data_IF_760363261873
#
_entry.id   IF_760363261873
#
_cell.length_a   1.000
_cell.length_b   1.000
_cell.length_c   1.000
_cell.angle_alpha   90.00
_cell.angle_beta   90.00
_cell.angle_gamma   90.00
#
_symmetry.space_group_name_H-M   'P 1'
#
loop_
_entity.id
_entity.type
_entity.pdbx_description
1 polymer ?
#
# COMPACT_ATOMS: atom_id res chain seq x y z
N UNK A 1 42.99 47.51 -8.34
CA UNK A 1 41.58 46.99 -8.29
C UNK A 1 41.36 46.06 -7.17
N UNK A 2 40.53 46.41 -6.30
CA UNK A 2 40.25 45.98 -5.19
C UNK A 2 39.27 44.82 -5.41
N UNK A 3 39.55 43.37 -5.52
CA UNK A 3 38.62 42.35 -5.45
C UNK A 3 36.88 42.34 -5.04
N UNK A 4 35.76 42.72 -5.57
CA UNK A 4 34.69 42.82 -4.92
C UNK A 4 34.17 41.41 -3.65
N UNK A 5 34.50 42.07 -2.46
CA UNK A 5 33.63 40.65 -1.41
C UNK A 5 32.15 39.62 -1.23
N UNK A 6 32.89 38.26 -1.35
CA UNK A 6 32.28 37.28 -1.55
C UNK A 6 30.62 37.53 -1.04
N UNK A 7 29.36 37.47 -1.59
CA UNK A 7 28.24 37.68 -1.20
C UNK A 7 27.67 36.53 0.09
N UNK A 8 27.37 37.06 0.95
CA UNK A 8 27.15 35.81 1.99
C UNK A 8 25.94 34.88 1.41
N UNK A 9 26.08 33.32 1.61
CA UNK A 9 24.61 32.21 1.80
C UNK A 9 23.60 33.01 1.93
N UNK A 10 22.79 32.91 0.60
CA UNK A 10 21.46 32.59 1.08
C UNK A 10 20.79 32.04 2.28
N UNK A 11 20.64 32.08 3.36
CA UNK A 11 20.04 31.39 4.59
C UNK A 11 18.59 31.12 4.17
N UNK A 12 17.69 29.87 3.90
CA UNK A 12 16.31 29.77 3.74
C UNK A 12 15.32 30.69 4.89
N UNK A 13 14.33 30.76 4.92
CA UNK A 13 13.79 32.16 5.34
C UNK A 13 13.09 31.00 6.91
N UNK A 14 13.30 31.46 7.99
CA UNK A 14 12.78 30.45 9.03
C UNK A 14 11.36 30.12 8.71
N UNK A 15 10.99 29.63 9.37
CA UNK A 15 10.24 28.61 8.76
C UNK A 15 8.89 29.44 9.22
N UNK A 16 7.44 29.55 9.20
CA UNK A 16 6.99 30.65 10.07
C UNK A 16 6.28 30.14 10.98
N UNK A 17 6.16 31.02 12.12
CA UNK A 17 5.01 30.33 13.01
C UNK A 17 3.76 29.90 12.74
N UNK A 18 4.31 28.77 13.29
CA UNK A 18 2.58 27.73 13.16
C UNK A 18 1.47 28.04 13.71
N UNK A 19 1.23 29.11 13.73
CA UNK A 19 -0.17 29.14 14.93
C UNK A 19 -1.69 28.04 14.32
N UNK A 20 -1.50 27.81 13.77
CA UNK A 20 -2.26 26.67 12.80
C UNK A 20 -1.74 25.25 13.58
N UNK A 21 -2.70 24.61 14.16
CA UNK A 21 -2.58 23.06 14.82
C UNK A 21 -2.25 22.13 13.28
N UNK A 22 -1.33 21.38 13.17
CA UNK A 22 -0.57 21.00 12.23
C UNK A 22 -1.46 19.85 11.97
N UNK A 23 -2.60 20.10 12.27
CA UNK A 23 -3.99 18.56 12.36
C UNK A 23 -5.00 19.23 12.27
N UNK A 24 -5.15 20.28 12.10
CA UNK A 24 -6.80 20.48 11.50
C UNK A 24 -7.14 20.10 10.45
N UNK A 25 -8.33 19.00 9.98
CA UNK A 25 -8.51 18.36 8.88
C UNK A 25 -9.46 19.32 8.26
N UNK A 26 -9.64 19.85 6.93
CA UNK A 26 -10.67 20.63 6.41
C UNK A 26 -12.08 19.56 6.89
N UNK A 27 -13.31 20.31 6.70
CA UNK A 27 -13.98 20.04 6.86
C UNK A 27 -14.50 19.09 5.89
N UNK A 28 -15.35 17.78 5.86
CA UNK A 28 -15.96 17.41 6.88
C UNK A 28 -15.70 16.87 7.67
N UNK A 29 -13.80 15.99 7.76
CA UNK A 29 -12.89 15.81 8.89
C UNK A 29 -12.84 16.00 10.32
N UNK A 30 -14.00 16.64 10.68
CA UNK A 30 -13.52 18.23 11.74
C UNK A 30 -12.91 17.30 13.11
N UNK A 31 -14.16 16.04 13.13
CA UNK A 31 -13.77 15.51 14.57
C UNK A 31 -14.36 14.50 14.26
N UNK A 32 -13.96 13.24 14.93
CA UNK A 32 -14.48 11.97 15.14
C UNK A 32 -13.50 10.67 14.44
N UNK A 33 -12.75 10.03 15.19
CA UNK A 33 -12.29 8.50 14.56
C UNK A 33 -10.98 8.55 13.89
N UNK A 34 -10.06 9.68 13.36
CA UNK A 34 -8.80 9.62 12.34
C UNK A 34 -7.83 9.11 13.50
N UNK A 35 -7.17 8.09 13.27
CA UNK A 35 -6.25 7.55 13.43
C UNK A 35 -5.04 7.70 12.31
N UNK A 36 -3.86 8.28 12.92
CA UNK A 36 -2.70 8.92 12.01
C UNK A 36 -2.05 7.10 11.43
N UNK A 37 -2.37 6.77 10.14
CA UNK A 37 -1.23 5.75 10.17
C UNK A 37 0.17 6.38 10.00
N UNK A 38 0.26 7.29 8.93
CA UNK A 38 1.69 7.97 8.75
C UNK A 38 1.94 9.10 8.71
N UNK A 39 3.12 9.50 8.26
CA UNK A 39 3.41 10.81 8.25
C UNK A 39 4.67 11.27 7.21
N UNK A 40 4.23 11.46 6.03
CA UNK A 40 5.04 11.78 4.66
C UNK A 40 5.35 13.31 4.84
N UNK A 41 6.84 13.65 4.05
CA UNK A 41 7.13 14.65 3.84
C UNK A 41 5.80 15.20 3.27
N UNK A 42 5.52 15.03 2.49
CA UNK A 42 4.23 15.29 1.39
C UNK A 42 2.66 15.49 1.52
N UNK A 43 2.49 14.60 2.50
CA UNK A 43 1.01 14.46 2.69
C UNK A 43 0.71 13.57 4.36
N UNK A 44 -0.09 13.70 5.04
CA UNK A 44 -0.65 13.16 5.97
C UNK A 44 -1.75 11.91 5.93
N UNK A 45 -1.48 10.73 6.27
CA UNK A 45 -2.26 9.40 5.94
C UNK A 45 -2.96 9.08 7.37
N UNK A 46 -4.24 9.19 7.18
CA UNK A 46 -4.97 8.72 8.45
C UNK A 46 -6.19 7.58 8.28
N UNK A 47 -6.64 6.76 9.41
CA UNK A 47 -7.76 6.03 9.02
C UNK A 47 -8.84 6.86 9.40
N UNK A 48 -10.17 6.68 9.15
CA UNK A 48 -11.23 6.83 9.25
C UNK A 48 -12.72 6.38 9.37
N UNK A 49 -13.86 6.87 9.09
CA UNK A 49 -14.87 6.65 8.27
C UNK A 49 -15.24 6.78 7.00
N UNK A 50 -16.02 6.50 6.27
CA UNK A 50 -16.69 7.26 5.34
C UNK A 50 -17.86 7.04 4.92
N UNK A 51 -19.56 8.67 5.39
CA UNK A 51 -20.07 8.97 5.26
C UNK A 51 -21.10 7.42 6.50
N UNK A 52 -20.59 6.31 6.75
CA UNK A 52 -21.78 5.74 7.81
C UNK A 52 -20.02 5.40 8.62
N UNK A 53 -20.79 4.85 9.89
CA UNK A 53 -19.55 4.41 10.49
C UNK A 53 -19.00 2.77 10.59
N UNK A 54 -19.68 2.13 9.54
CA UNK A 54 -18.91 0.85 8.89
C UNK A 54 -18.26 0.93 8.18
N UNK A 55 -17.92 1.97 7.00
CA UNK A 55 -17.26 1.93 5.97
C UNK A 55 -15.81 2.57 6.28
N UNK A 56 -14.76 1.29 6.79
CA UNK A 56 -13.48 2.33 6.82
C UNK A 56 -12.75 3.02 5.60
N UNK A 57 -12.01 4.27 6.01
CA UNK A 57 -11.66 4.61 4.92
C UNK A 57 -10.31 5.18 5.32
N UNK A 58 -9.63 5.57 4.42
CA UNK A 58 -8.04 6.31 4.97
C UNK A 58 -8.54 7.72 3.95
N UNK A 59 -8.02 8.64 4.73
CA UNK A 59 -8.04 10.23 4.27
C UNK A 59 -6.13 10.52 4.11
N UNK A 60 -5.98 10.97 2.64
CA UNK A 60 -4.36 11.11 2.44
C UNK A 60 -4.79 12.92 2.39
N UNK A 61 -4.60 13.42 2.99
CA UNK A 61 -4.27 15.11 3.02
C UNK A 61 -3.28 15.53 2.86
N UNK A 62 -3.53 16.72 2.02
CA UNK A 62 -1.51 17.31 1.96
C UNK A 62 -1.64 19.33 2.39
N UNK A 63 -1.17 19.22 3.49
CA UNK A 63 -1.11 20.63 3.88
C UNK A 63 -0.49 21.84 3.51
N UNK A 64 -0.80 22.63 3.23
CA UNK A 64 -0.46 23.77 2.78
C UNK A 64 0.73 24.03 3.12
N UNK A 65 1.93 24.15 2.21
CA UNK A 65 3.65 24.52 2.57
C UNK A 65 3.94 25.98 2.33
N UNK A 66 4.84 26.31 3.58
CA UNK A 66 4.47 28.19 3.64
C UNK A 66 5.48 28.52 2.94
N UNK A 67 6.76 27.41 2.77
CA UNK A 67 7.48 27.81 2.09
C UNK A 67 7.76 27.90 0.12
N UNK A 68 6.25 27.34 -0.17
CA UNK A 68 5.59 27.90 -1.25
C UNK A 68 4.45 28.70 -1.31
N UNK A 69 5.08 29.58 -2.46
CA UNK A 69 3.42 30.90 -2.84
C UNK A 69 2.66 29.84 -2.99
N UNK A 70 1.36 30.86 -2.40
CA UNK A 70 -0.04 30.17 -1.83
C UNK A 70 -0.43 30.15 -3.38
N UNK A 71 -0.14 30.54 -4.40
CA UNK A 71 -1.27 30.24 -6.06
C UNK A 71 -0.15 29.10 -6.62
N UNK A 72 0.99 29.44 -6.11
CA UNK A 72 1.79 28.39 -6.56
C UNK A 72 1.36 26.84 -5.89
N UNK A 73 1.22 26.70 -4.47
CA UNK A 73 1.29 25.70 -3.74
C UNK A 73 -0.02 25.09 -3.85
N UNK A 74 -1.21 25.48 -4.15
CA UNK A 74 -3.13 24.98 -4.58
C UNK A 74 -2.67 24.80 -5.74
N UNK A 75 -1.73 25.19 -6.83
CA UNK A 75 -1.88 24.35 -8.24
C UNK A 75 -0.91 23.41 -8.32
N UNK A 76 -0.31 23.09 -7.66
CA UNK A 76 0.64 21.98 -7.62
C UNK A 76 0.03 20.71 -6.43
N UNK A 77 -0.43 21.09 -5.33
CA UNK A 77 -1.65 19.90 -4.71
C UNK A 77 -2.89 19.86 -5.49
N UNK A 78 -3.59 20.48 -6.39
CA UNK A 78 -4.90 20.22 -7.09
C UNK A 78 -4.43 19.48 -8.25
N UNK A 79 -3.24 19.98 -9.07
CA UNK A 79 -2.65 19.01 -9.95
C UNK A 79 -2.30 17.54 -9.84
N UNK A 80 -1.83 17.19 -8.41
CA UNK A 80 -0.83 15.92 -7.57
C UNK A 80 -2.65 14.84 -7.48
N UNK A 81 -3.40 15.95 -6.22
CA UNK A 81 -4.55 14.83 -6.09
C UNK A 81 -5.12 14.78 -7.24
N UNK A 82 -5.78 15.39 -7.73
CA UNK A 82 -7.02 14.99 -9.33
C UNK A 82 -5.43 14.04 -10.34
N UNK A 83 -4.16 14.24 -10.13
CA UNK A 83 -3.39 12.80 -11.14
C UNK A 83 -3.95 11.57 -10.28
N UNK A 84 -3.30 11.52 -8.65
CA UNK A 84 -3.50 10.60 -8.06
C UNK A 84 -4.69 9.94 -8.60
N UNK A 85 -5.76 10.83 -8.15
CA UNK A 85 -7.39 10.40 -8.01
C UNK A 85 -7.35 9.62 -9.44
N UNK A 86 -7.52 10.32 -10.66
CA UNK A 86 -7.89 10.01 -11.94
C UNK A 86 -7.29 8.41 -12.10
N UNK A 87 -5.53 8.53 -11.84
CA UNK A 87 -4.99 7.06 -12.15
C UNK A 87 -5.65 6.19 -11.11
N UNK A 88 -6.10 5.65 -10.48
CA UNK A 88 -6.59 5.02 -9.98
C UNK A 88 -8.04 4.96 -9.65
N UNK A 89 -9.14 5.76 -10.16
CA UNK A 89 -9.79 4.79 -10.68
C UNK A 89 -9.82 4.83 -12.12
N UNK A 90 -9.03 5.12 -13.24
CA UNK A 90 -8.90 4.14 -14.03
C UNK A 90 -8.09 2.78 -14.19
N UNK A 91 -6.98 2.70 -13.17
CA UNK A 91 -6.54 1.51 -12.90
C UNK A 91 -7.07 0.63 -12.54
N UNK A 92 -8.28 1.23 -11.34
CA UNK A 92 -9.14 0.14 -10.43
C UNK A 92 -10.64 -0.14 -11.64
N UNK A 93 -11.20 0.54 -12.94
CA UNK A 93 -11.87 0.37 -13.75
C UNK A 93 -11.43 -0.78 -14.44
N UNK A 94 -10.06 -0.91 -14.77
CA UNK A 94 -9.74 -1.80 -15.58
C UNK A 94 -9.03 -3.28 -15.28
N UNK A 95 -9.41 -3.54 -13.63
CA UNK A 95 -9.31 -4.64 -13.06
C UNK A 95 -8.04 -4.83 -12.02
N UNK A 96 -7.20 -3.40 -12.06
CA UNK A 96 -5.72 -4.02 -11.44
C UNK A 96 -6.40 -3.85 -9.88
N UNK A 97 -5.75 -4.38 -8.67
CA UNK A 97 -5.97 -4.33 -7.26
C UNK A 97 -5.56 -3.19 -6.77
N UNK A 98 -6.16 -2.12 -6.78
CA UNK A 98 -5.95 -0.68 -6.35
C UNK A 98 -7.30 -0.11 -5.27
N UNK A 99 -6.87 0.66 -4.19
CA UNK A 99 -7.58 1.49 -3.41
C UNK A 99 -8.88 2.20 -4.11
N UNK A 100 -10.52 1.79 -4.05
CA UNK A 100 -11.59 2.70 -4.71
C UNK A 100 -11.18 4.17 -4.18
N UNK A 101 -11.45 5.04 -4.96
CA UNK A 101 -11.46 6.04 -4.42
C UNK A 101 -12.76 6.69 -4.31
N UNK A 102 -13.22 7.36 -3.26
CA UNK A 102 -14.47 7.55 -2.29
C UNK A 102 -14.46 8.87 -2.40
N UNK A 103 -13.81 9.77 -2.16
CA UNK A 103 -14.05 11.58 -2.71
C UNK A 103 -12.93 11.96 -2.65
N UNK A 104 -12.66 13.38 -2.74
CA UNK A 104 -11.74 14.17 -3.07
C UNK A 104 -12.42 15.50 -3.43
N UNK A 105 -11.47 16.68 -2.46
CA UNK A 105 -11.73 18.26 -2.43
C UNK A 105 -10.02 18.31 -2.81
N UNK A 106 -9.67 18.59 -4.32
CA UNK A 106 -8.64 19.22 -4.30
C UNK A 106 -8.33 20.80 -3.99
N UNK A 107 -9.25 21.66 -3.75
CA UNK A 107 -9.26 23.05 -3.21
C UNK A 107 -8.69 22.96 -1.40
N UNK A 108 -9.25 21.97 -1.17
CA UNK A 108 -9.19 21.33 0.33
C UNK A 108 -7.72 20.53 0.76
N UNK A 109 -7.46 20.17 -0.56
CA UNK A 109 -6.28 19.51 -0.56
C UNK A 109 -6.50 17.67 -0.02
N UNK A 110 -7.45 16.99 0.01
CA UNK A 110 -7.57 15.83 0.18
C UNK A 110 -8.35 15.03 -0.51
N UNK A 111 -7.46 13.90 0.23
CA UNK A 111 -8.41 12.56 -1.02
C UNK A 111 -8.81 11.42 -0.01
N UNK A 112 -9.95 10.84 -0.02
CA UNK A 112 -10.30 9.58 0.54
C UNK A 112 -10.22 8.20 -0.29
N UNK A 113 -9.65 7.33 0.20
CA UNK A 113 -9.73 5.76 -0.38
C UNK A 113 -10.62 4.96 0.39
N UNK A 114 -10.41 3.95 -0.30
CA UNK A 114 -10.99 2.71 0.30
C UNK A 114 -9.69 1.99 1.44
N UNK A 115 -10.25 2.06 2.28
CA UNK A 115 -9.60 1.07 3.60
C UNK A 115 -8.94 -0.36 2.99
N UNK A 116 -7.99 -0.29 2.85
CA UNK A 116 -7.51 -2.32 2.33
C UNK A 116 -6.87 -2.22 3.65
N UNK A 117 -7.80 -4.04 4.12
CA UNK A 117 -7.91 -4.17 5.61
C UNK A 117 -6.45 -5.38 5.42
N UNK A 118 -5.31 -5.20 5.98
CA UNK A 118 -4.16 -5.89 5.53
C UNK A 118 -2.95 -5.57 5.80
N UNK A 119 -1.84 -6.06 5.47
CA UNK A 119 -0.18 -5.51 5.89
C UNK A 119 0.09 -5.80 5.00
N UNK A 120 1.62 -4.89 5.00
CA UNK A 120 2.55 -4.34 3.71
C UNK A 120 3.38 -5.27 3.39
N UNK A 121 4.03 -5.79 2.20
CA UNK A 121 4.53 -6.52 1.43
C UNK A 121 5.65 -6.73 2.19
N UNK A 122 6.32 -5.59 2.48
CA UNK A 122 7.40 -5.10 3.43
C UNK A 122 7.30 -5.91 5.36
N UNK A 123 5.92 -5.51 5.44
CA UNK A 123 6.07 -6.11 6.63
C UNK A 123 5.55 -7.67 6.88
N UNK A 124 5.40 -8.36 5.61
CA UNK A 124 5.28 -9.68 5.35
C UNK A 124 6.73 -10.29 5.38
N UNK A 125 7.52 -9.88 4.54
CA UNK A 125 9.13 -10.07 4.10
C UNK A 125 9.78 -9.56 5.84
N UNK A 126 9.41 -9.18 6.48
CA UNK A 126 10.18 -8.88 7.76
C UNK A 126 9.63 -10.28 8.39
N UNK A 127 8.47 -10.39 8.71
CA UNK A 127 8.29 -11.42 9.68
C UNK A 127 9.08 -13.01 9.18
N UNK A 128 8.50 -12.99 8.22
CA UNK A 128 9.29 -14.58 6.93
C UNK A 128 11.13 -14.45 7.19
N UNK A 129 11.54 -13.48 7.07
CA UNK A 129 13.32 -13.11 7.10
C UNK A 129 13.56 -13.50 8.57
N UNK A 130 12.83 -12.88 9.42
CA UNK A 130 13.21 -13.43 10.87
C UNK A 130 12.68 -14.60 11.80
N UNK A 131 12.02 -15.29 11.38
CA UNK A 131 11.38 -16.80 11.21
C UNK A 131 12.60 -17.60 10.61
N UNK A 132 13.25 -17.51 8.90
CA UNK A 132 14.25 -18.21 8.43
C UNK A 132 15.57 -17.78 9.57
N UNK A 133 16.04 -16.61 10.11
CA UNK A 133 17.23 -16.57 10.63
C UNK A 133 16.95 -16.88 12.64
N UNK A 134 15.92 -17.04 12.83
CA UNK A 134 15.42 -18.55 13.83
C UNK A 134 15.73 -19.89 13.49
N UNK A 135 15.18 -20.66 12.83
CA UNK A 135 15.18 -21.75 12.43
C UNK A 135 16.64 -21.78 11.74
N UNK A 136 17.36 -21.33 11.06
CA UNK A 136 19.35 -21.41 11.14
C UNK A 136 19.98 -21.61 12.43
N UNK A 137 19.32 -20.78 12.96
CA UNK A 137 19.99 -20.63 14.50
C UNK A 137 19.95 -21.68 15.07
N UNK A 138 18.56 -22.75 15.26
CA UNK A 138 18.70 -23.77 16.32
C UNK A 138 19.02 -24.89 15.37
N UNK A 139 19.29 -25.08 14.35
CA UNK A 139 19.97 -26.03 13.10
C UNK A 139 21.29 -26.22 13.71
N UNK A 140 21.59 -24.73 14.11
CA UNK A 140 23.44 -24.71 14.78
C UNK A 140 23.14 -25.26 16.02
N UNK A 141 22.65 -24.72 16.55
CA UNK A 141 22.81 -25.04 17.75
C UNK A 141 22.10 -26.88 18.47
N UNK A 142 21.54 -27.42 17.62
CA UNK A 142 21.02 -28.93 17.98
C UNK A 142 21.86 -29.89 17.22
N UNK A 143 23.20 -29.40 16.53
CA UNK A 143 23.83 -29.92 15.41
C UNK A 143 22.74 -30.96 14.52
N UNK A 144 21.75 -30.34 13.72
CA UNK A 144 20.67 -30.88 12.95
C UNK A 144 21.58 -31.37 12.10
N UNK A 145 21.16 -32.24 11.02
CA UNK A 145 21.37 -32.62 9.69
C UNK A 145 20.83 -31.28 8.89
N UNK A 146 21.89 -30.24 7.93
CA UNK A 146 21.69 -29.60 6.91
C UNK A 146 20.67 -29.76 5.87
N UNK A 147 20.15 -31.26 5.72
CA UNK A 147 19.16 -31.67 5.01
C UNK A 147 17.52 -32.25 5.43
N UNK A 148 17.66 -31.67 7.21
CA UNK A 148 16.26 -31.74 7.69
C UNK A 148 15.46 -29.97 7.25
N UNK A 149 15.89 -29.22 7.22
CA UNK A 149 15.66 -27.59 7.09
C UNK A 149 15.20 -27.59 5.66
N UNK A 150 15.39 -28.43 4.53
CA UNK A 150 14.50 -28.11 3.45
C UNK A 150 13.18 -28.82 3.47
N UNK A 151 12.77 -29.99 4.68
CA UNK A 151 11.48 -30.14 4.29
C UNK A 151 10.88 -30.36 5.42
N UNK A 152 11.58 -29.10 6.53
CA UNK A 152 10.45 -28.29 7.23
C UNK A 152 9.94 -27.43 7.12
N UNK A 153 10.71 -25.88 5.87
CA UNK A 153 10.61 -24.89 5.15
C UNK A 153 9.57 -24.81 4.25
N UNK A 154 9.07 -26.06 3.58
CA UNK A 154 8.32 -26.53 2.58
C UNK A 154 7.34 -25.96 2.12
N UNK A 155 6.59 -25.51 3.40
CA UNK A 155 5.25 -24.91 2.92
C UNK A 155 5.21 -23.48 3.59
N UNK A 156 5.76 -23.15 4.25
CA UNK A 156 6.15 -21.39 4.30
C UNK A 156 6.67 -20.66 3.01
N UNK A 157 7.36 -21.86 2.79
CA UNK A 157 8.68 -21.33 1.87
C UNK A 157 7.28 -21.18 0.00
N UNK A 158 6.39 -22.32 0.35
CA UNK A 158 5.87 -21.86 -1.04
C UNK A 158 4.26 -21.19 -0.83
N UNK A 159 4.23 -21.06 0.33
CA UNK A 159 3.31 -19.51 0.42
C UNK A 159 3.73 -18.16 -0.22
N UNK A 160 5.22 -18.34 0.36
CA UNK A 160 5.92 -16.77 0.46
C UNK A 160 5.84 -16.74 -1.24
N UNK A 161 6.86 -17.83 -1.53
CA UNK A 161 6.58 -18.06 -3.50
C UNK A 161 5.69 -17.65 -4.03
N UNK A 162 4.65 -17.90 -3.62
CA UNK A 162 3.03 -18.16 -3.91
C UNK A 162 2.74 -15.83 -4.10
N UNK A 163 2.84 -15.79 -2.72
CA UNK A 163 2.93 -14.41 -2.65
C UNK A 163 3.63 -13.69 -3.14
N UNK A 164 4.81 -13.68 -3.87
CA UNK A 164 5.47 -13.33 -5.09
C UNK A 164 5.36 -13.23 -6.47
N UNK A 165 4.88 -14.44 -6.69
CA UNK A 165 3.64 -14.55 -7.73
C UNK A 165 3.22 -13.94 -7.96
N UNK A 166 1.85 -13.53 -7.02
CA UNK A 166 0.80 -12.63 -7.51
C UNK A 166 1.21 -11.20 -7.18
N UNK A 167 2.30 -11.04 -6.36
CA UNK A 167 2.66 -9.46 -6.63
C UNK A 167 3.42 -9.41 -7.74
N UNK A 168 4.73 -10.69 -8.66
CA UNK A 168 4.71 -10.12 -9.85
C UNK A 168 3.63 -9.99 -10.85
N UNK A 169 2.35 -10.93 -11.25
CA UNK A 169 1.43 -11.20 -11.77
C UNK A 169 0.64 -9.28 -11.85
N UNK A 170 0.34 -8.70 -10.56
CA UNK A 170 -0.46 -7.78 -10.29
C UNK A 170 0.41 -6.23 -10.84
N UNK A 171 1.54 -6.38 -10.77
CA UNK A 171 2.39 -5.51 -11.36
C UNK A 171 2.35 -6.01 -12.88
N UNK A 172 2.44 -6.81 -13.59
CA UNK A 172 2.14 -7.22 -14.55
C UNK A 172 0.78 -6.47 -15.30
N UNK A 173 -0.19 -6.65 -14.74
CA UNK A 173 -1.66 -6.14 -15.29
C UNK A 173 -1.46 -4.44 -15.11
N UNK A 174 -1.08 -3.86 -14.38
CA UNK A 174 -0.44 -2.25 -14.22
C UNK A 174 0.40 -1.71 -15.81
N UNK A 175 1.53 -2.87 -15.44
CA UNK A 175 2.14 -2.25 -16.75
C UNK A 175 1.30 -2.63 -18.15
N UNK A 176 1.04 -3.75 -18.55
CA UNK A 176 -0.10 -4.35 -19.40
C UNK A 176 -1.26 -2.22 -19.80
N UNK A 177 -1.53 -2.24 -19.06
CA UNK A 177 -2.77 -1.12 -18.82
C UNK A 177 -1.78 0.40 -19.45
N UNK A 178 -0.33 -0.10 -19.57
CA UNK A 178 0.53 1.26 -19.91
C UNK A 178 0.58 2.26 -18.99
N UNK A 179 0.53 1.74 -17.79
CA UNK A 179 0.93 2.99 -16.85
C UNK A 179 1.97 2.27 -15.75
N UNK A 180 3.07 2.92 -15.47
CA UNK A 180 4.09 2.99 -14.65
C UNK A 180 3.89 3.47 -12.92
N UNK A 181 4.12 2.92 -12.03
CA UNK A 181 3.66 3.35 -10.61
C UNK A 181 4.46 4.61 -10.48
N UNK A 182 6.19 4.52 -10.53
CA UNK A 182 6.72 5.74 -10.08
C UNK A 182 7.69 5.38 -8.78
N UNK A 183 6.89 4.68 -7.86
CA UNK A 183 7.46 4.61 -6.85
C UNK A 183 7.50 3.43 -5.98
N UNK A 184 7.73 1.84 -6.73
CA UNK A 184 7.08 0.73 -6.55
C UNK A 184 7.74 0.61 -5.80
N UNK A 185 7.48 -0.04 -4.40
CA UNK A 185 8.44 -0.19 -3.10
C UNK A 185 7.84 -1.68 -2.50
N UNK A 186 8.12 -2.56 -1.71
CA UNK A 186 7.35 -3.29 -0.40
C UNK A 186 6.45 -2.75 -0.09
N UNK A 187 6.63 -0.84 0.83
CA UNK A 187 5.79 -0.95 2.24
C UNK A 187 4.61 -0.22 0.82
N UNK A 188 4.56 0.02 -0.57
CA UNK A 188 3.77 0.64 -1.82
C UNK A 188 2.42 -0.66 -2.27
N UNK A 189 2.89 -1.99 -1.74
CA UNK A 189 2.41 -3.13 -1.75
C UNK A 189 1.96 -3.51 -0.75
N UNK A 190 0.26 -3.90 -0.09
CA UNK A 190 -0.72 -4.82 0.62
C UNK A 190 -0.76 -6.00 0.24
N UNK A 191 -0.76 -7.13 1.17
CA UNK A 191 -1.64 -8.13 1.18
C UNK A 191 -2.90 -7.85 1.74
N UNK A 192 -3.76 -8.06 0.93
CA UNK A 192 -5.37 -7.94 2.08
C UNK A 192 -5.61 -9.30 2.13
N UNK A 193 -6.25 -9.38 3.76
CA UNK A 193 -6.72 -10.80 4.25
C UNK A 193 -8.31 -11.24 3.76
N UNK A 194 -8.30 -12.47 3.54
CA UNK A 194 -9.34 -12.83 2.65
C UNK A 194 -10.42 -12.29 3.12
N UNK A 195 -11.84 -11.80 3.02
CA UNK A 195 -12.78 -11.53 3.81
C UNK A 195 -13.29 -12.83 4.68
N UNK A 196 -13.57 -12.71 6.06
CA UNK A 196 -14.04 -13.51 6.85
C UNK A 196 -15.46 -14.09 6.28
N UNK A 197 -16.22 -13.28 5.30
CA UNK A 197 -17.18 -13.91 4.69
C UNK A 197 -17.50 -14.93 3.78
N UNK A 198 -16.09 -15.45 3.58
CA UNK A 198 -16.20 -17.10 2.17
C UNK A 198 -16.33 -18.26 3.50
N UNK A 199 -16.03 -18.35 4.45
CA UNK A 199 -16.08 -19.72 4.97
C UNK A 199 -17.57 -19.87 5.89
N UNK A 200 -18.30 -18.78 5.66
CA UNK A 200 -20.09 -19.31 6.04
C UNK A 200 -20.79 -19.59 5.08
N UNK A 201 -20.41 -20.56 4.65
CA UNK A 201 -21.34 -21.86 4.03
C UNK A 201 -22.21 -22.36 5.41
N UNK A 202 -23.27 -21.70 6.36
CA UNK A 202 -23.91 -21.93 6.63
C UNK A 202 -25.66 -21.38 6.61
N UNK A 203 -26.83 -22.01 6.61
CA UNK A 203 -28.18 -21.87 6.32
C UNK A 203 -28.18 -20.46 7.19
N UNK A 204 -29.28 -19.52 6.81
CA UNK A 204 -29.75 -18.68 6.94
C UNK A 204 -30.49 -18.20 8.34
N UNK A 205 -29.81 -18.45 9.45
CA UNK A 205 -30.86 -17.91 10.77
C UNK A 205 -31.27 -16.49 10.42
N UNK A 206 -32.63 -16.94 10.41
CA UNK A 206 -33.37 -16.49 10.36
C UNK A 206 -33.43 -14.43 10.87
N UNK A 207 -33.20 -13.99 9.65
CA UNK A 207 -33.09 -12.41 9.35
C UNK A 207 -34.73 -12.41 9.65
N UNK A 208 -35.02 -11.51 10.59
CA UNK A 208 -36.05 -11.22 11.18
C UNK A 208 -36.76 -9.76 9.72
N UNK A 209 -37.85 -9.83 9.43
CA UNK A 209 -38.37 -9.05 8.38
C UNK A 209 -38.90 -7.96 9.11
N UNK A 210 -39.03 -6.83 8.25
CA UNK A 210 -39.56 -5.72 8.78
C UNK A 210 -41.18 -5.51 9.52
N UNK A 211 -42.10 -6.98 8.64
CA UNK A 211 -43.58 -7.50 9.65
C UNK A 211 -43.04 -7.87 10.75
N UNK A 212 -42.20 -8.50 11.18
CA UNK A 212 -42.46 -8.84 12.29
C UNK A 212 -42.52 -7.77 13.71
N UNK A 213 -41.40 -6.60 12.93
CA UNK A 213 -41.66 -5.45 13.95
C UNK A 213 -42.57 -4.59 14.00
N UNK A 214 -43.01 -4.50 13.09
CA UNK A 214 -44.29 -4.06 13.08
C UNK A 214 -45.31 -4.85 13.82
N UNK A 215 -45.54 -6.01 13.97
CA UNK A 215 -46.88 -6.80 14.63
C UNK A 215 -45.90 -6.73 16.19
N UNK A 216 -44.56 -6.53 16.92
CA UNK A 216 -44.65 -6.37 17.79
C UNK A 216 -45.10 -5.09 18.90
N UNK A 217 -44.98 -4.15 17.68
CA UNK A 217 -45.43 -2.80 18.31
C UNK A 217 -46.85 -2.53 18.39
N UNK A 218 -47.62 -3.21 17.64
CA UNK A 218 -48.76 -3.50 17.35
C UNK A 218 -49.43 -4.17 18.93
N UNK A 219 -48.66 -4.90 19.25
CA UNK A 219 -48.95 -5.95 20.43
C UNK A 219 -49.01 -5.14 21.81
N UNK A 220 -47.82 -3.97 22.28
CA UNK A 220 -47.30 -3.40 23.34
C UNK A 220 -46.00 -3.95 23.90
N UNK A 221 -45.94 -4.92 23.15
CA UNK A 221 -43.97 -5.90 23.72
C UNK A 221 -43.48 -5.09 23.70
N UNK A 222 -42.31 -5.14 24.81
CA UNK A 222 -40.85 -4.34 24.10
C UNK A 222 -40.23 -5.28 23.00
N UNK A 223 -39.37 -4.45 22.37
CA UNK A 223 -38.68 -5.33 21.22
C UNK A 223 -37.56 -5.86 22.33
N UNK A 224 -36.74 -7.36 21.84
CA UNK A 224 -36.05 -7.67 22.34
C UNK A 224 -34.79 -6.69 22.48
N UNK A 225 -33.19 -6.91 23.11
CA UNK A 225 -32.76 -5.89 22.97
C UNK A 225 -31.62 -6.47 21.42
N UNK A 226 -31.19 -5.05 21.24
CA UNK A 226 -30.29 -5.65 19.81
C UNK A 226 -29.17 -6.28 20.53
N UNK A 227 -28.89 -7.98 20.03
CA UNK A 227 -27.50 -8.25 20.78
C UNK A 227 -26.60 -7.51 19.51
N UNK A 228 -25.54 -6.67 20.30
CA UNK A 228 -24.35 -6.10 19.65
C UNK A 228 -23.53 -7.72 19.75
N UNK A 229 -23.09 -7.96 18.94
CA UNK A 229 -22.32 -9.07 19.00
C UNK A 229 -20.84 -8.60 19.57
N UNK A 230 -20.25 -9.34 20.92
CA UNK A 230 -19.16 -9.19 21.16
C UNK A 230 -18.23 -9.00 20.30
N UNK A 231 -17.47 -8.61 19.87
CA UNK A 231 -16.02 -8.56 19.12
C UNK A 231 -14.95 -9.65 19.90
N UNK A 232 -14.95 -10.97 19.77
CA UNK A 232 -14.54 -12.12 19.66
C UNK A 232 -13.09 -11.57 19.79
N UNK A 233 -11.55 -11.99 21.58
CA UNK A 233 -10.41 -11.41 20.67
C UNK A 233 -9.67 -12.19 20.03
N UNK A 234 -9.12 -10.95 19.05
CA UNK A 234 -8.38 -11.33 18.07
C UNK A 234 -6.87 -12.24 18.65
N UNK A 235 -7.64 -13.91 18.51
CA UNK A 235 -6.49 -14.82 18.74
C UNK A 235 -5.55 -14.60 17.51
N UNK A 236 -4.41 -14.80 17.67
CA UNK A 236 -3.57 -14.60 16.48
C UNK A 236 -3.12 -15.77 15.89
N UNK A 237 -4.30 -16.22 15.56
CA UNK A 237 -4.04 -17.54 14.40
C UNK A 237 -3.63 -17.23 13.10
N UNK A 238 -2.37 -17.83 12.93
CA UNK A 238 -1.82 -18.07 11.68
C UNK A 238 -2.43 -17.03 9.99
N UNK A 239 -1.73 -15.68 10.17
CA UNK A 239 -2.21 -15.35 8.79
C UNK A 239 -1.86 -16.16 7.39
N UNK A 240 -2.77 -16.48 7.34
CA UNK A 240 -2.27 -17.10 5.75
C UNK A 240 -2.35 -16.03 5.11
N UNK A 241 -0.94 -16.07 4.20
CA UNK A 241 -0.30 -15.32 3.08
C UNK A 241 -1.70 -15.49 2.10
N UNK A 242 -2.99 -16.45 1.97
CA UNK A 242 -4.15 -16.06 0.84
C UNK A 242 -5.05 -14.63 0.97
N UNK A 243 -4.90 -14.43 -0.13
CA UNK A 243 -5.55 -13.16 -0.24
C UNK A 243 -4.76 -12.33 -1.31
N UNK A 244 -5.28 -11.17 -1.81
CA UNK A 244 -5.03 -10.61 -2.73
C UNK A 244 -4.03 -9.23 -2.72
N UNK A 245 -3.30 -9.05 -3.80
CA UNK A 245 -2.17 -7.82 -3.31
C UNK A 245 -2.18 -6.99 -4.01
N UNK A 246 -2.98 -5.92 -3.16
CA UNK A 246 -3.12 -4.00 -3.81
C UNK A 246 -1.61 -3.51 -4.04
N UNK A 247 -1.72 -2.66 -4.97
CA UNK A 247 -0.87 -1.55 -5.12
C UNK A 247 -1.53 -0.09 -4.40
N UNK A 248 -1.01 0.42 -3.47
CA UNK A 248 -1.13 1.83 -2.97
C UNK A 248 -0.34 3.01 -3.48
N UNK A 249 -0.64 4.38 -3.13
CA UNK A 249 0.31 5.59 -3.45
C UNK A 249 0.40 6.18 -4.51
N UNK A 250 -0.73 6.30 -5.33
CA UNK A 250 -0.29 6.33 -7.12
C UNK A 250 0.54 7.83 -7.21
N UNK A 251 1.02 8.65 -6.35
CA UNK A 251 1.68 9.92 -6.04
C UNK A 251 2.11 10.21 -7.89
N UNK A 252 3.39 9.30 -8.07
CA UNK A 252 3.95 9.43 -9.02
C UNK A 252 3.89 9.13 -10.06
N UNK A 253 2.42 7.94 -10.40
CA UNK A 253 2.08 7.26 -11.38
C UNK A 253 2.00 8.07 -13.18
N UNK A 254 2.46 7.60 -13.95
CA UNK A 254 2.93 7.85 -15.66
C UNK A 254 1.93 7.08 -16.12
N UNK A 255 1.41 7.65 -17.23
CA UNK A 255 1.23 7.02 -18.10
C UNK A 255 2.25 6.65 -19.69
N UNK A 256 3.07 5.41 -19.84
CA UNK A 256 4.08 5.10 -20.87
C UNK A 256 3.59 4.61 -21.35
N UNK A 257 4.26 3.74 -22.79
CA UNK A 257 4.44 2.87 -23.50
C UNK A 257 6.23 2.20 -23.75
N UNK A 258 6.28 3.06 -23.30
CA UNK A 258 8.16 2.72 -23.00
C UNK A 258 8.51 1.76 -22.02
N UNK A 259 9.24 -0.06 -22.53
CA UNK A 259 9.88 -0.57 -21.77
C UNK A 259 10.21 0.09 -21.27
N UNK A 260 11.47 0.73 -21.16
CA UNK A 260 12.11 2.00 -20.43
C UNK A 260 11.55 2.12 -19.05
N UNK A 261 10.47 2.62 -18.60
CA UNK A 261 10.01 3.16 -17.53
C UNK A 261 9.22 2.18 -16.47
N UNK A 262 8.83 0.98 -17.48
CA UNK A 262 8.19 -0.26 -17.01
C UNK A 262 9.57 -1.34 -16.28
N UNK A 263 10.74 -0.77 -16.80
CA UNK A 263 11.78 -1.38 -15.97
C UNK A 263 12.56 -0.80 -15.32
N UNK A 264 12.45 0.32 -15.31
CA UNK A 264 12.60 1.11 -14.22
C UNK A 264 11.69 1.27 -12.62
N UNK A 265 10.62 1.00 -12.67
CA UNK A 265 9.72 0.56 -11.59
C UNK A 265 10.17 -0.71 -11.44
N UNK A 266 10.44 -1.77 -12.24
CA UNK A 266 11.15 -3.27 -11.91
C UNK A 266 12.32 -3.11 -11.08
N UNK A 267 13.06 -2.43 -11.46
CA UNK A 267 14.74 -2.18 -11.05
C UNK A 267 14.06 -1.50 -9.53
N UNK A 268 13.11 -0.77 -9.19
CA UNK A 268 13.19 0.30 -7.84
C UNK A 268 12.50 -0.47 -6.84
N UNK A 269 11.69 -1.50 -7.37
CA UNK A 269 10.96 -2.74 -6.29
C UNK A 269 12.37 -3.67 -6.39
N UNK A 270 13.22 -4.39 -6.92
CA UNK A 270 14.24 -5.08 -6.77
C UNK A 270 15.61 -4.25 -5.83
N UNK A 271 15.55 -2.90 -6.10
CA UNK A 271 16.23 -2.08 -5.09
C UNK A 271 15.60 -2.10 -3.66
N UNK A 272 14.17 -2.36 -3.84
CA UNK A 272 13.42 -2.03 -2.64
C UNK A 272 13.51 -3.95 -1.46
N UNK A 273 13.37 -4.47 -2.25
CA UNK A 273 14.18 -5.92 -1.25
C UNK A 273 15.32 -6.10 -1.46
N UNK A 274 16.21 -5.58 -2.07
CA UNK A 274 17.85 -6.16 -1.68
C UNK A 274 17.83 -5.38 -0.38
N UNK A 275 17.61 -3.88 -0.10
CA UNK A 275 17.87 -2.78 0.64
C UNK A 275 17.09 -3.03 1.87
N UNK A 276 15.59 -3.01 2.64
CA UNK A 276 15.11 -3.79 3.43
C UNK A 276 14.88 -5.33 3.59
N UNK A 277 15.44 -5.98 3.06
CA UNK A 277 15.11 -7.64 3.04
C UNK A 277 16.51 -8.53 2.59
N UNK A 278 17.82 -8.07 2.57
CA UNK A 278 18.75 -9.22 2.22
C UNK A 278 18.41 -10.63 1.56
N UNK A 279 17.51 -11.30 3.15
CA UNK A 279 17.13 -12.86 3.15
C UNK A 279 16.66 -13.36 1.83
N UNK A 280 15.31 -12.05 1.49
CA UNK A 280 14.50 -12.36 0.68
C UNK A 280 14.71 -12.16 -0.54
N UNK A 281 16.42 -11.40 -1.52
CA UNK A 281 16.53 -11.36 -2.45
C UNK A 281 16.21 -12.35 -3.45
N UNK A 282 16.49 -13.62 -3.29
CA UNK A 282 16.18 -14.40 -4.21
C UNK A 282 14.64 -14.83 -4.32
N UNK A 283 13.84 -14.75 -3.42
CA UNK A 283 12.26 -14.18 -3.91
C UNK A 283 11.70 -13.60 -5.11
N UNK A 284 13.04 -12.54 -5.27
CA UNK A 284 12.58 -11.65 -6.42
C UNK A 284 12.17 -12.04 -7.95
N UNK A 285 12.94 -13.19 -7.66
CA UNK A 285 13.20 -13.80 -9.28
C UNK A 285 12.16 -14.63 -9.18
N UNK A 286 10.72 -15.12 -8.26
CA UNK A 286 9.54 -15.16 -8.54
C UNK A 286 8.98 -14.44 -9.45
N UNK A 287 8.93 -13.31 -8.65
CA UNK A 287 8.63 -11.81 -8.79
C UNK A 287 8.05 -12.01 -10.43
N UNK A 288 9.95 -11.95 -10.93
CA UNK A 288 10.46 -11.29 -12.09
C UNK A 288 9.69 -12.71 -13.27
N UNK A 289 9.50 -13.57 -13.18
CA UNK A 289 9.35 -14.75 -13.53
C UNK A 289 7.65 -14.81 -14.13
N UNK A 290 7.46 -14.43 -12.90
CA UNK A 290 5.87 -14.15 -12.89
C UNK A 290 5.57 -12.93 -13.69
N UNK A 291 6.23 -11.73 -13.78
CA UNK A 291 5.73 -10.81 -14.52
C UNK A 291 5.83 -11.20 -15.81
N UNK A 292 7.09 -12.03 -15.91
CA UNK A 292 7.49 -12.36 -17.48
C UNK A 292 6.28 -13.36 -18.20
N UNK A 293 5.61 -13.80 -17.59
CA UNK A 293 4.48 -14.64 -18.13
C UNK A 293 3.02 -13.62 -18.04
N UNK A 294 2.84 -12.61 -17.53
CA UNK A 294 1.63 -11.76 -16.55
C UNK A 294 1.31 -11.13 -18.73
N UNK A 295 2.05 -11.06 -19.63
CA UNK A 295 1.19 -10.19 -20.35
C UNK A 295 2.12 -10.43 -21.87
N UNK A 296 1.67 -10.18 -23.30
CA UNK A 296 2.55 -10.29 -24.26
C UNK A 296 4.01 -10.08 -23.98
N UNK A 297 4.17 -8.06 -23.64
CA UNK A 297 5.34 -7.17 -23.57
C UNK A 297 6.07 -7.41 -22.62
N UNK A 298 5.71 -8.15 -21.48
CA UNK A 298 6.59 -8.59 -20.56
C UNK A 298 8.00 -9.34 -20.71
N UNK A 299 8.10 -9.66 -21.31
CA UNK A 299 9.93 -10.53 -21.96
C UNK A 299 10.30 -9.16 -22.22
N UNK A 300 10.17 -8.34 -23.08
CA UNK A 300 10.62 -7.51 -23.41
C UNK A 300 11.00 -6.16 -22.61
N UNK A 301 10.33 -6.25 -21.34
CA UNK A 301 10.61 -5.45 -20.37
C UNK A 301 11.78 -5.78 -19.76
N UNK A 302 11.72 -7.27 -18.87
CA UNK A 302 12.73 -8.00 -18.51
C UNK A 302 14.01 -7.91 -19.38
N UNK A 303 13.82 -7.96 -20.73
CA UNK A 303 15.46 -7.51 -21.36
C UNK A 303 15.64 -6.37 -21.28
N UNK A 304 14.72 -5.70 -21.04
CA UNK A 304 15.24 -4.16 -21.14
C UNK A 304 15.80 -3.78 -19.28
N UNK A 305 15.16 -4.25 -18.27
CA UNK A 305 15.76 -4.40 -17.05
C UNK A 305 17.18 -4.65 -16.78
N UNK A 306 17.97 -5.57 -17.38
CA UNK A 306 18.87 -5.98 -17.73
C UNK A 306 19.96 -4.17 -18.07
N UNK A 307 19.64 -3.73 -19.03
CA UNK A 307 19.60 -2.58 -19.16
C UNK A 307 20.10 -1.92 -18.16
N UNK A 308 18.55 -1.27 -17.34
CA UNK A 308 18.74 -0.46 -16.15
C UNK A 308 19.81 -0.99 -15.49
N UNK A 309 19.55 -2.55 -14.87
CA UNK A 309 20.67 -2.93 -13.96
C UNK A 309 22.07 -2.38 -14.11
N UNK A 310 22.52 -3.05 -15.38
CA UNK A 310 23.87 -2.13 -15.56
C UNK A 310 24.31 -0.72 -15.50
N UNK A 311 22.82 -0.13 -16.07
CA UNK A 311 23.24 1.61 -15.53
C UNK A 311 23.28 2.25 -14.06
N UNK A 312 22.14 1.07 -13.33
CA UNK A 312 22.25 1.64 -11.57
C UNK A 312 23.56 1.04 -11.32
N UNK A 313 23.94 0.08 -11.45
CA UNK A 313 25.11 0.06 -10.91
C UNK A 313 26.68 0.50 -10.83
N UNK A 314 26.66 1.39 -12.16
CA UNK A 314 27.74 2.27 -12.27
C UNK A 314 27.20 3.29 -11.55
N UNK A 315 26.78 3.73 -11.83
CA UNK A 315 26.03 5.26 -10.57
C UNK A 315 25.89 4.75 -8.87
N UNK A 316 26.47 3.76 -8.76
CA UNK A 316 26.44 3.35 -7.04
C UNK A 316 27.80 3.00 -6.69
N UNK A 317 28.41 2.83 -7.81
CA UNK A 317 30.48 2.88 -7.73
C UNK A 317 30.78 4.08 -7.98
N UNK A 318 30.39 5.16 -8.33
CA UNK A 318 30.57 7.19 -8.14
C UNK A 318 30.03 7.49 -6.67
N UNK A 319 29.09 7.02 -5.71
CA UNK A 319 28.55 7.42 -4.62
C UNK A 319 29.86 7.29 -3.75
#
# INVERSE_FOLDING_TARGET
>A
MTEPAPVAPISPPPNPPTERPLHTLPPPFSQDDLTPITQGAEALVYKTTFLTPWTPAVVKYRPPKPYRHPTLDKRLTRSRLLAEARSLVRVKREGVNVPGVLGCDADAGWLVLEYVDGQTVRSVLDTWAEKVKEEEKQVFTEGGDVGQLERAGGSEKAEIMDLMGRVGREVGKLHELGVCHGDLTTSNLMLRFPDKKQSRETKPAGRMTTSAMREAAMKGEDPPPLEIPEEAPVSSELQSLAGEIYLIDFGLTSSTIQDEDRAVDLYVLERAFSATHPAAEPLFHEVLEAYGKSYKGAKSVLKRLEGVRLRGRKRSMLG
#
